data_IF_761085950646
#
_entry.id   IF_761085950646
#
_cell.length_a   1.000
_cell.length_b   1.000
_cell.length_c   1.000
_cell.angle_alpha   90.00
_cell.angle_beta   90.00
_cell.angle_gamma   90.00
#
_symmetry.space_group_name_H-M   'P 1'
#
loop_
_entity.id
_entity.type
_entity.pdbx_description
1 polymer ?
#
# COMPACT_ATOMS: atom_id res chain seq x y z
N UNK A 1 -1.72 9.71 8.20
CA UNK A 1 -0.80 9.86 8.08
C UNK A 1 -0.61 10.41 7.01
N UNK A 2 -1.69 10.52 5.65
CA UNK A 2 -2.01 11.22 4.72
C UNK A 2 -2.73 12.46 4.42
N UNK A 3 -3.67 12.52 5.59
CA UNK A 3 -3.92 13.98 5.48
C UNK A 3 -3.12 14.81 6.00
N UNK A 4 -1.92 14.85 6.82
CA UNK A 4 -1.07 15.54 7.38
C UNK A 4 -0.33 15.86 6.01
N UNK A 5 0.46 14.79 5.58
CA UNK A 5 1.31 14.92 4.51
C UNK A 5 0.79 15.57 3.48
N UNK A 6 -0.39 15.37 2.83
CA UNK A 6 -0.82 15.93 1.54
C UNK A 6 -1.66 17.09 1.49
N UNK A 7 -2.37 17.35 2.76
CA UNK A 7 -3.44 18.28 2.73
C UNK A 7 -2.88 19.54 3.95
N UNK A 8 -1.90 18.89 4.74
CA UNK A 8 -1.44 19.91 6.02
C UNK A 8 -2.76 20.02 7.02
N UNK A 9 -3.36 18.45 7.43
CA UNK A 9 -4.56 19.04 7.81
C UNK A 9 -4.66 17.66 8.33
N UNK A 10 -5.72 17.91 9.40
CA UNK A 10 -6.05 16.50 10.01
C UNK A 10 -7.97 15.81 9.32
N UNK A 11 -8.34 14.77 9.26
CA UNK A 11 -9.57 14.60 9.06
C UNK A 11 -10.54 15.45 9.85
N UNK A 12 -11.09 15.88 9.04
CA UNK A 12 -12.38 16.70 9.54
C UNK A 12 -13.63 15.47 9.97
N UNK A 13 -13.26 14.58 9.66
CA UNK A 13 -14.15 13.34 10.55
C UNK A 13 -13.81 12.32 11.46
N UNK A 14 -13.97 11.15 11.96
CA UNK A 14 -13.56 10.04 12.45
C UNK A 14 -13.90 9.18 11.15
N UNK A 15 -13.54 8.00 11.12
CA UNK A 15 -13.08 6.55 9.80
C UNK A 15 -14.77 5.89 10.04
N UNK A 16 -15.75 6.10 9.38
CA UNK A 16 -16.94 5.55 9.04
C UNK A 16 -16.62 4.02 9.45
N UNK A 17 -15.88 3.24 9.23
CA UNK A 17 -15.41 1.52 9.07
C UNK A 17 -14.23 1.58 9.62
N UNK A 18 -14.07 0.89 10.52
CA UNK A 18 -12.92 -0.17 10.82
C UNK A 18 -12.63 -1.50 10.73
N UNK A 19 -11.56 -1.55 9.97
CA UNK A 19 -11.31 -2.89 9.34
C UNK A 19 -9.66 -3.24 9.55
N UNK A 20 -9.36 -4.65 9.51
CA UNK A 20 -7.95 -5.04 10.45
C UNK A 20 -6.94 -4.99 9.75
N UNK A 21 -7.66 -4.54 7.90
CA UNK A 21 -6.45 -4.61 7.12
C UNK A 21 -6.35 -3.76 5.58
N UNK A 22 -5.74 -3.06 4.62
CA UNK A 22 -6.02 -2.18 3.44
C UNK A 22 -6.76 -2.93 2.56
N UNK A 23 -6.87 -4.53 2.27
CA UNK A 23 -7.53 -5.46 1.25
C UNK A 23 -9.18 -4.78 2.04
N UNK A 24 -9.19 -5.24 3.34
CA UNK A 24 -10.84 -5.29 3.61
C UNK A 24 -11.20 -3.58 3.49
N UNK A 25 -10.19 -2.68 3.47
CA UNK A 25 -10.59 -0.96 3.32
C UNK A 25 -11.16 -1.00 1.91
N UNK A 26 -9.86 -1.77 0.73
CA UNK A 26 -10.57 -1.46 -0.70
C UNK A 26 -11.87 -2.55 -0.89
N UNK A 27 -12.04 -3.59 -0.36
CA UNK A 27 -13.49 -3.99 -0.47
C UNK A 27 -14.89 -3.30 0.00
N UNK A 28 -14.51 -2.82 1.20
CA UNK A 28 -15.31 -1.69 1.54
C UNK A 28 -15.63 -0.40 0.71
N UNK A 29 -14.40 -0.07 0.07
CA UNK A 29 -14.75 1.00 -0.60
C UNK A 29 -15.40 0.45 -1.98
N UNK A 30 -15.03 -0.27 -2.70
CA UNK A 30 -15.96 -1.06 -3.57
C UNK A 30 -17.12 -1.52 -3.11
N UNK A 31 -18.17 -1.75 -2.11
CA UNK A 31 -19.32 -1.96 -1.55
C UNK A 31 -19.45 -0.93 -1.14
N UNK A 32 -18.95 0.53 -1.84
CA UNK A 32 -19.94 2.09 -1.65
C UNK A 32 -19.84 2.45 0.19
N UNK A 33 -19.04 1.97 0.99
CA UNK A 33 -18.83 2.49 2.23
C UNK A 33 -18.22 3.78 2.44
N UNK A 34 -17.72 4.11 1.43
CA UNK A 34 -17.13 5.71 1.45
C UNK A 34 -16.29 5.58 0.42
N UNK A 35 -15.54 6.47 1.07
CA UNK A 35 -14.35 6.96 0.56
C UNK A 35 -12.61 6.28 1.52
N UNK A 36 -11.60 5.98 0.42
CA UNK A 36 -10.60 5.24 1.35
C UNK A 36 -9.41 5.98 0.65
N UNK A 37 -8.19 5.91 1.43
CA UNK A 37 -6.54 5.96 0.88
C UNK A 37 -6.13 4.81 0.89
N UNK A 38 -5.36 4.95 -0.04
CA UNK A 38 -4.87 2.94 -0.57
C UNK A 38 -3.65 3.51 -1.14
N UNK A 39 -2.64 2.57 -1.46
CA UNK A 39 -1.30 2.85 -2.04
C UNK A 39 -2.09 1.71 -3.18
N UNK A 40 -1.12 2.49 -4.43
CA UNK A 40 -1.82 1.75 -5.73
C UNK A 40 -1.65 0.77 -5.88
N UNK A 41 -0.82 0.15 -5.81
CA UNK A 41 -0.56 -1.26 -5.89
C UNK A 41 -1.39 -2.17 -5.50
N UNK A 42 -2.10 -1.72 -4.40
CA UNK A 42 -3.56 -2.49 -4.01
C UNK A 42 -4.62 -2.80 -4.59
N UNK A 43 -5.15 -1.05 -5.18
CA UNK A 43 -6.08 -0.97 -5.72
C UNK A 43 -6.01 -0.97 -7.34
N UNK A 44 -5.10 -1.07 -7.71
CA UNK A 44 -4.88 -1.00 -9.69
C UNK A 44 -5.77 -1.79 -10.21
N UNK A 45 -5.46 -3.00 -10.13
CA UNK A 45 -7.03 -3.91 -10.49
C UNK A 45 -8.45 -3.33 -10.91
N UNK A 46 -8.80 -2.93 -9.42
CA UNK A 46 -9.74 -1.91 -9.04
C UNK A 46 -10.30 -1.17 -9.23
N UNK A 47 -9.03 0.07 -9.98
CA UNK A 47 -9.34 1.38 -10.74
C UNK A 47 -9.40 0.72 -12.25
N UNK A 48 -8.68 -0.42 -12.75
CA UNK A 48 -8.47 -0.62 -14.00
C UNK A 48 -9.91 -0.74 -14.72
N UNK A 49 -10.72 -1.61 -13.34
CA UNK A 49 -11.88 -2.26 -13.85
C UNK A 49 -13.19 -1.29 -13.76
N UNK A 50 -12.77 0.13 -12.73
CA UNK A 50 -13.91 1.08 -12.81
C UNK A 50 -14.40 0.53 -11.32
N UNK A 51 -14.21 -0.40 -10.46
CA UNK A 51 -14.92 -0.97 -9.16
C UNK A 51 -14.87 0.39 -8.25
N UNK A 52 -13.74 1.20 -8.21
CA UNK A 52 -13.29 2.46 -7.66
C UNK A 52 -12.88 3.32 -8.43
N UNK A 53 -13.05 4.38 -8.62
CA UNK A 53 -12.01 5.66 -8.84
C UNK A 53 -10.98 6.25 -8.06
N UNK A 54 -10.12 6.75 -8.90
CA UNK A 54 -9.11 7.89 -8.14
C UNK A 54 -9.85 9.66 -7.87
N UNK A 55 -10.02 9.62 -6.72
CA UNK A 55 -10.43 11.19 -6.46
C UNK A 55 -9.46 12.29 -6.32
N UNK A 56 -8.25 11.72 -5.71
CA UNK A 56 -6.90 12.43 -5.73
C UNK A 56 -5.48 11.84 -5.78
N UNK A 57 -4.64 12.20 -7.06
CA UNK A 57 -3.66 12.19 -7.31
C UNK A 57 -2.55 13.13 -6.86
N UNK A 58 -1.48 12.80 -5.17
CA UNK A 58 -1.02 13.82 -4.82
C UNK A 58 0.47 13.75 -5.87
N UNK A 59 0.91 15.04 -6.30
CA UNK A 59 1.86 15.21 -6.93
C UNK A 59 3.02 14.43 -6.08
N UNK A 60 3.29 14.35 -4.71
CA UNK A 60 4.02 13.78 -4.43
C UNK A 60 3.40 12.44 -3.28
N UNK A 61 3.86 10.84 -3.60
CA UNK A 61 3.05 10.28 -2.64
C UNK A 61 3.80 9.89 -1.69
N UNK A 62 2.97 9.91 -0.42
CA UNK A 62 3.88 9.05 0.83
C UNK A 62 4.60 8.76 0.79
N UNK A 63 6.55 8.74 0.78
CA UNK A 63 7.35 7.57 0.78
C UNK A 63 7.04 6.34 1.71
N UNK A 64 6.93 5.39 1.16
CA UNK A 64 7.12 3.80 2.27
C UNK A 64 7.78 3.07 2.16
N UNK A 65 8.92 3.16 2.07
CA UNK A 65 10.60 2.55 2.41
C UNK A 65 10.32 1.37 3.07
N UNK A 66 10.04 -0.26 2.26
CA UNK A 66 10.48 -0.98 2.69
C UNK A 66 11.36 -1.90 2.85
N UNK A 67 11.71 -3.24 4.02
CA UNK A 67 13.10 -3.22 3.76
C UNK A 67 13.11 -5.26 4.47
N UNK A 68 13.36 -6.23 3.62
CA UNK A 68 13.69 -7.32 3.21
C UNK A 68 14.33 -7.51 4.45
N UNK A 69 13.97 -8.80 5.55
CA UNK A 69 14.43 -9.05 6.85
C UNK A 69 14.39 -10.22 6.78
N UNK A 70 15.77 -11.08 7.53
CA UNK A 70 15.82 -12.43 7.56
C UNK A 70 16.34 -12.56 8.82
N UNK A 71 16.52 -13.72 8.87
CA UNK A 71 16.78 -14.48 10.37
C UNK A 71 18.55 -14.45 9.94
N UNK A 72 19.25 -13.78 10.93
CA UNK A 72 21.20 -14.25 10.91
C UNK A 72 20.94 -15.64 10.93
N UNK A 73 22.16 -15.67 9.82
CA UNK A 73 22.43 -17.40 9.62
C UNK A 73 21.98 -17.94 8.91
N UNK A 74 20.71 -17.51 8.29
CA UNK A 74 19.53 -18.16 6.99
C UNK A 74 19.80 -17.91 5.51
N UNK A 75 20.86 -16.56 5.71
CA UNK A 75 21.33 -16.70 3.90
C UNK A 75 22.59 -17.90 3.47
N UNK A 76 23.10 -18.77 4.63
CA UNK A 76 23.54 -19.63 4.36
C UNK A 76 23.36 -20.67 4.16
N UNK A 77 21.53 -20.65 3.95
CA UNK A 77 20.70 -21.49 2.84
C UNK A 77 20.56 -21.31 1.31
N UNK A 78 21.26 -21.67 0.07
CA UNK A 78 20.90 -21.19 -1.08
C UNK A 78 19.75 -20.57 -1.65
N UNK A 79 18.81 -21.51 -1.22
CA UNK A 79 16.90 -21.18 -1.48
C UNK A 79 16.59 -19.56 -0.83
N UNK A 80 17.20 -19.70 0.39
CA UNK A 80 16.64 -18.62 1.27
C UNK A 80 17.88 -17.49 0.54
N UNK A 81 19.26 -17.47 0.33
CA UNK A 81 19.74 -16.41 -0.52
C UNK A 81 19.81 -15.89 -1.75
N UNK A 82 19.28 -16.81 -2.28
CA UNK A 82 18.44 -16.98 -3.74
C UNK A 82 17.21 -16.22 -4.38
N UNK A 83 16.47 -16.32 -2.61
CA UNK A 83 14.71 -15.58 -2.45
C UNK A 83 15.13 -14.06 -2.43
N UNK A 84 16.16 -13.83 -1.24
CA UNK A 84 16.66 -12.59 -0.42
C UNK A 84 17.13 -11.83 -2.00
N UNK A 85 17.89 -12.08 -2.62
CA UNK A 85 18.53 -11.31 -3.70
C UNK A 85 17.62 -11.09 -5.16
N UNK A 86 16.30 -12.19 -5.27
CA UNK A 86 15.82 -12.00 -5.92
C UNK A 86 14.31 -11.05 -5.11
N UNK A 87 14.28 -10.98 -4.36
CA UNK A 87 13.65 -9.78 -3.93
C UNK A 87 13.91 -8.14 -3.84
N UNK A 88 15.34 -8.00 -3.54
CA UNK A 88 15.97 -7.18 -3.76
C UNK A 88 15.87 -6.91 -5.06
N UNK A 89 16.26 -7.33 -6.05
CA UNK A 89 16.51 -6.86 -7.74
C UNK A 89 15.01 -6.36 -8.05
N UNK A 90 13.89 -7.54 -7.42
CA UNK A 90 12.42 -6.95 -8.17
C UNK A 90 12.34 -5.69 -7.16
N UNK A 91 12.90 -5.48 -6.05
CA UNK A 91 12.46 -4.23 -5.14
C UNK A 91 12.86 -2.85 -5.73
N UNK A 92 13.84 -2.94 -6.81
CA UNK A 92 14.71 -2.03 -7.40
C UNK A 92 13.15 -1.23 -9.01
N UNK A 93 12.65 -1.89 -8.63
CA UNK A 93 11.28 -1.91 -9.91
C UNK A 93 9.83 -1.66 -9.47
N UNK A 94 9.76 -1.60 -7.83
CA UNK A 94 8.72 -1.37 -6.93
C UNK A 94 8.80 0.45 -6.81
N UNK A 95 7.73 0.99 -7.92
CA UNK A 95 7.50 2.59 -7.63
C UNK A 95 6.04 2.61 -8.27
#
# INVERSE_FOLDING_TARGET
RYWASVFDCRPAAPGTVVVPDLRAVLACAVAGAGLAVLPRYLCAAALERGDVVALHEPTVPPLRTYFPVVRTGTLAMPHIARAHEWLLRAAADWG
#
